data_IF_501133285646
#
_entry.id   IF_501133285646
#
_cell.length_a   1.000
_cell.length_b   1.000
_cell.length_c   1.000
_cell.angle_alpha   90.00
_cell.angle_beta   90.00
_cell.angle_gamma   90.00
#
_symmetry.space_group_name_H-M   'P 1'
#
loop_
_entity.id
_entity.type
_entity.pdbx_description
1 polymer ?
#
# COMPACT_ATOMS: atom_id res chain seq x y z
N UNK A 1 -27.86 25.67 4.58
CA UNK A 1 -29.01 25.48 4.73
C UNK A 1 -29.45 24.20 5.32
N UNK A 2 -29.41 24.15 6.74
CA UNK A 2 -30.31 23.24 7.83
C UNK A 2 -31.38 22.48 6.92
N UNK A 3 -31.88 21.61 6.26
CA UNK A 3 -33.27 20.81 5.60
C UNK A 3 -33.90 20.58 7.19
N UNK A 4 -34.36 21.47 7.57
CA UNK A 4 -35.58 20.88 8.74
C UNK A 4 -36.29 19.72 8.46
N UNK A 5 -35.87 18.65 8.56
CA UNK A 5 -36.41 17.27 8.84
C UNK A 5 -37.58 17.45 9.80
N UNK A 6 -38.44 17.18 9.38
CA UNK A 6 -39.97 17.01 10.31
C UNK A 6 -39.33 16.54 11.49
N UNK A 7 -39.88 16.61 12.55
CA UNK A 7 -39.86 15.73 13.72
C UNK A 7 -40.99 14.70 13.76
N UNK A 8 -40.82 13.75 14.71
CA UNK A 8 -41.88 12.66 14.45
C UNK A 8 -43.60 13.17 14.72
N UNK A 9 -42.90 14.19 16.26
CA UNK A 9 -44.20 14.96 16.66
C UNK A 9 -44.79 16.19 15.24
N UNK A 10 -44.12 16.80 14.54
CA UNK A 10 -44.61 17.76 13.36
C UNK A 10 -45.25 16.84 12.40
N UNK A 11 -45.04 15.50 12.45
CA UNK A 11 -45.77 14.53 11.34
C UNK A 11 -47.84 14.02 12.52
N UNK A 12 -47.01 13.47 13.54
CA UNK A 12 -48.02 13.50 14.56
C UNK A 12 -49.20 14.66 14.07
N UNK A 13 -49.08 16.04 14.21
CA UNK A 13 -49.68 16.88 14.93
C UNK A 13 -49.76 17.58 13.03
N UNK A 14 -49.78 17.01 12.20
CA UNK A 14 -49.72 17.49 10.70
C UNK A 14 -51.62 17.52 10.62
N UNK A 15 -51.62 18.85 10.19
CA UNK A 15 -53.26 18.72 9.85
C UNK A 15 -53.67 18.60 8.29
N UNK A 16 -54.58 17.81 8.60
CA UNK A 16 -55.29 17.74 7.27
C UNK A 16 -56.86 17.81 7.30
N UNK A 17 -57.51 18.49 6.18
CA UNK A 17 -59.13 18.72 5.76
C UNK A 17 -59.47 17.68 5.15
N UNK A 18 -60.35 16.73 5.90
CA UNK A 18 -61.56 15.98 5.05
C UNK A 18 -62.85 16.45 5.05
N UNK A 19 -63.39 16.54 3.78
CA UNK A 19 -64.70 17.08 3.38
C UNK A 19 -65.53 15.84 3.79
N UNK A 20 -66.90 15.86 4.45
CA UNK A 20 -67.75 15.15 4.60
C UNK A 20 -68.56 15.86 4.31
N UNK A 21 -70.39 15.02 3.65
CA UNK A 21 -71.05 15.36 3.17
C UNK A 21 -71.90 15.26 4.20
N UNK A 22 -72.60 16.39 5.00
CA UNK A 22 -73.61 16.00 5.73
C UNK A 22 -75.55 15.33 4.90
N UNK A 23 -76.40 15.00 5.63
CA UNK A 23 -77.57 13.98 5.75
C UNK A 23 -78.10 15.34 4.97
N UNK A 24 -78.42 16.71 4.95
CA UNK A 24 -78.87 17.64 3.83
C UNK A 24 -77.93 17.97 2.37
N UNK A 25 -77.05 17.31 2.36
CA UNK A 25 -76.40 17.96 1.29
C UNK A 25 -75.20 18.73 0.99
N UNK A 26 -74.69 19.42 2.49
CA UNK A 26 -73.83 20.44 2.51
C UNK A 26 -72.39 19.84 2.74
N UNK A 27 -71.48 20.28 2.21
CA UNK A 27 -70.09 20.28 2.17
C UNK A 27 -69.63 20.67 3.71
N UNK A 28 -69.19 19.81 4.98
CA UNK A 28 -68.32 20.39 5.79
C UNK A 28 -66.93 19.79 6.03
N UNK A 29 -66.21 21.12 6.39
CA UNK A 29 -64.89 20.79 6.02
C UNK A 29 -64.36 20.44 7.52
N UNK A 30 -63.91 19.33 7.70
CA UNK A 30 -63.37 19.20 9.18
C UNK A 30 -61.97 18.36 8.90
N UNK A 31 -60.87 19.39 10.18
CA UNK A 31 -59.73 19.06 10.03
C UNK A 31 -59.51 18.27 11.41
N UNK A 32 -58.32 17.10 10.58
CA UNK A 32 -57.64 16.46 11.55
C UNK A 32 -56.70 16.11 11.41
N UNK A 33 -55.85 15.63 12.52
CA UNK A 33 -54.42 15.44 12.94
C UNK A 33 -54.60 13.81 12.89
N UNK A 34 -53.25 13.33 12.02
CA UNK A 34 -52.71 11.72 12.37
C UNK A 34 -52.72 11.41 13.68
N UNK A 35 -52.61 11.97 14.78
CA UNK A 35 -52.34 11.69 16.06
C UNK A 35 -53.90 11.40 16.50
N UNK A 36 -55.14 11.59 15.47
CA UNK A 36 -56.39 11.12 15.73
C UNK A 36 -56.77 9.85 15.89
N UNK A 37 -55.98 9.08 14.40
CA UNK A 37 -55.88 7.99 13.69
C UNK A 37 -54.82 7.11 14.04
N UNK A 38 -54.18 7.40 14.50
CA UNK A 38 -52.82 6.89 14.56
C UNK A 38 -52.31 6.23 15.94
N UNK A 39 -51.47 5.18 16.70
CA UNK A 39 -51.09 5.28 17.41
C UNK A 39 -49.85 4.84 17.69
N UNK A 40 -49.00 5.90 18.00
CA UNK A 40 -47.44 5.74 18.07
C UNK A 40 -47.12 4.26 18.99
N UNK A 41 -46.21 3.59 18.17
CA UNK A 41 -45.25 2.29 18.98
C UNK A 41 -44.07 2.32 18.64
N UNK A 42 -43.09 2.41 19.84
CA UNK A 42 -41.77 2.83 19.63
C UNK A 42 -41.29 1.14 19.55
N UNK A 43 -40.74 0.44 18.93
CA UNK A 43 -40.11 -0.47 18.84
C UNK A 43 -38.58 -0.87 18.24
N UNK A 44 -37.77 -1.39 20.22
CA UNK A 44 -36.49 -1.75 18.92
C UNK A 44 -35.98 -2.65 18.06
N UNK A 45 -35.60 -1.77 17.32
CA UNK A 45 -35.26 -2.72 15.64
C UNK A 45 -33.44 -2.23 15.21
N UNK A 46 -33.08 -2.85 14.39
CA UNK A 46 -31.83 -3.23 13.88
C UNK A 46 -32.21 -1.70 12.87
N UNK A 47 -30.97 -0.97 12.88
CA UNK A 47 -30.94 0.38 12.28
C UNK A 47 -30.58 -0.38 10.69
N UNK A 48 -29.70 -1.54 10.75
CA UNK A 48 -28.62 -1.68 9.79
C UNK A 48 -28.46 -3.44 10.33
N UNK A 49 -28.49 -4.03 9.04
CA UNK A 49 -28.07 -5.37 9.03
C UNK A 49 -27.37 -5.60 8.32
N UNK A 50 -26.28 -5.38 8.66
CA UNK A 50 -24.58 -5.63 7.89
C UNK A 50 -24.60 -7.43 7.13
N UNK A 51 -24.07 -7.55 6.37
CA UNK A 51 -23.58 -8.97 5.86
C UNK A 51 -22.79 -9.24 5.41
N UNK A 52 -21.76 -10.20 5.87
CA UNK A 52 -20.53 -10.60 5.02
C UNK A 52 -20.54 -11.98 5.03
N UNK A 53 -20.40 -12.22 3.46
CA UNK A 53 -20.09 -13.88 2.92
C UNK A 53 -21.35 -14.22 3.49
N UNK A 54 -22.48 -14.06 3.35
CA UNK A 54 -23.93 -14.46 3.53
C UNK A 54 -24.48 -14.32 5.37
N UNK A 55 -23.23 -14.03 6.07
CA UNK A 55 -23.32 -14.35 7.56
C UNK A 55 -23.65 -12.91 8.15
N UNK A 56 -24.66 -12.90 9.49
CA UNK A 56 -25.14 -11.33 9.80
C UNK A 56 -23.74 -10.75 11.15
N UNK A 57 -23.11 -9.61 10.54
CA UNK A 57 -22.03 -9.01 10.89
C UNK A 57 -22.45 -8.36 12.18
N UNK A 58 -21.34 -7.96 13.04
CA UNK A 58 -21.95 -6.52 13.85
C UNK A 58 -20.20 -6.03 13.54
N UNK A 59 -20.00 -5.05 14.05
CA UNK A 59 -19.10 -3.90 14.10
C UNK A 59 -18.94 -3.13 14.68
N UNK A 60 -17.93 -3.28 15.58
CA UNK A 60 -17.63 -2.62 17.14
C UNK A 60 -16.04 -2.01 16.51
N UNK A 61 -16.44 -0.97 16.07
CA UNK A 61 -14.74 0.25 15.83
C UNK A 61 -14.65 1.26 16.99
N UNK A 62 -13.06 0.88 17.02
CA UNK A 62 -12.45 1.65 18.53
C UNK A 62 -11.26 2.91 17.69
N UNK A 63 -10.72 3.20 17.74
CA UNK A 63 -10.07 4.33 17.66
C UNK A 63 -8.85 4.32 18.55
N UNK A 64 -7.41 4.45 18.05
CA UNK A 64 -6.14 4.05 19.09
C UNK A 64 -5.75 5.57 19.90
N UNK A 65 -5.49 5.94 20.96
CA UNK A 65 -5.45 6.67 21.70
C UNK A 65 -3.95 7.83 20.76
N UNK A 66 -3.73 9.35 21.04
CA UNK A 66 -2.27 9.58 20.39
C UNK A 66 -1.39 9.09 21.73
N UNK A 67 -0.52 8.73 20.90
CA UNK A 67 1.16 8.43 21.32
C UNK A 67 0.86 6.65 21.40
N UNK A 68 -0.04 5.99 21.08
CA UNK A 68 0.01 5.00 20.94
C UNK A 68 -0.10 3.76 19.35
N UNK A 69 1.04 2.68 19.34
CA UNK A 69 1.05 2.07 17.95
C UNK A 69 -0.73 1.04 17.91
N UNK A 70 -0.97 1.42 17.03
CA UNK A 70 -2.28 0.42 16.55
C UNK A 70 -1.91 -1.00 16.56
N UNK A 71 -0.73 -1.25 15.91
CA UNK A 71 -0.72 -2.39 15.44
C UNK A 71 -0.08 -3.55 16.75
N UNK A 72 0.46 -3.02 17.65
CA UNK A 72 0.94 -3.52 18.91
C UNK A 72 -0.23 -3.84 19.94
N UNK A 73 -1.07 -3.06 19.72
CA UNK A 73 -2.48 -2.96 20.40
C UNK A 73 -3.26 -3.81 20.15
N UNK A 74 -3.47 -4.09 18.74
CA UNK A 74 -4.15 -5.69 17.84
C UNK A 74 -3.55 -6.67 18.37
N UNK A 75 -2.16 -6.99 18.18
CA UNK A 75 -1.54 -8.17 18.57
C UNK A 75 -1.35 -8.43 19.61
N UNK A 76 -2.15 -7.85 20.78
CA UNK A 76 -2.07 -8.10 22.27
C UNK A 76 -3.91 -7.78 22.34
N UNK A 77 -4.40 -7.69 21.72
CA UNK A 77 -6.20 -7.92 22.00
C UNK A 77 -6.78 -8.88 21.03
N UNK A 78 -5.92 -9.65 19.89
CA UNK A 78 -6.12 -11.08 19.23
C UNK A 78 -6.24 -12.29 20.26
N UNK A 79 -4.87 -12.62 21.27
CA UNK A 79 -5.12 -13.80 21.91
C UNK A 79 -6.69 -13.52 22.85
N UNK A 80 -6.88 -11.81 23.11
CA UNK A 80 -8.20 -12.07 24.39
C UNK A 80 -9.49 -12.22 23.71
N UNK A 81 -9.35 -11.60 22.25
CA UNK A 81 -10.59 -11.91 21.73
C UNK A 81 -10.97 -13.65 21.27
N UNK A 82 -9.67 -14.58 21.15
CA UNK A 82 -9.52 -15.66 21.53
C UNK A 82 -10.10 -16.59 23.03
N UNK A 83 -10.12 -16.00 23.37
CA UNK A 83 -10.12 -16.37 25.11
C UNK A 83 -12.01 -15.97 25.33
N UNK A 84 -12.48 -15.37 24.28
CA UNK A 84 -13.85 -14.70 24.58
C UNK A 84 -15.09 -16.03 24.96
N UNK A 85 -15.75 -16.45 25.22
CA UNK A 85 -16.76 -17.04 25.96
C UNK A 85 -18.04 -16.35 24.77
N UNK A 86 -18.09 -16.53 23.37
CA UNK A 86 -19.14 -16.63 22.45
C UNK A 86 -20.36 -17.20 22.47
N UNK A 87 -21.41 -17.42 22.23
CA UNK A 87 -22.34 -18.46 21.83
C UNK A 87 -22.57 -19.20 20.80
N UNK A 88 -22.71 -20.49 20.38
CA UNK A 88 -22.52 -21.29 19.64
C UNK A 88 -22.84 -20.01 18.16
N UNK A 89 -21.80 -20.34 17.17
CA UNK A 89 -21.90 -20.17 16.06
C UNK A 89 -21.82 -18.28 15.68
N UNK A 90 -21.30 -17.85 16.85
CA UNK A 90 -20.57 -16.51 16.60
C UNK A 90 -19.29 -16.85 16.93
N UNK A 91 -18.45 -15.76 15.86
CA UNK A 91 -16.96 -15.44 15.70
C UNK A 91 -16.58 -14.46 16.00
N UNK A 92 -15.75 -14.10 16.55
CA UNK A 92 -15.18 -12.49 16.78
C UNK A 92 -13.66 -12.32 16.26
N UNK A 93 -13.79 -11.68 14.95
CA UNK A 93 -12.28 -11.36 14.19
C UNK A 93 -12.02 -10.28 14.29
N UNK A 94 -10.65 -9.66 14.77
CA UNK A 94 -10.12 -8.25 14.64
C UNK A 94 -10.12 -7.88 13.18
N UNK A 95 -11.16 -7.75 12.67
CA UNK A 95 -11.08 -6.32 11.61
C UNK A 95 -10.31 -5.34 11.20
N UNK A 96 -9.66 -4.83 10.75
CA UNK A 96 -9.71 -3.51 10.60
C UNK A 96 -8.08 -3.27 9.62
N UNK A 97 -7.39 -2.34 9.73
CA UNK A 97 -6.34 -1.68 8.53
C UNK A 97 -4.95 -2.48 9.40
N UNK A 98 -4.82 -2.87 9.97
CA UNK A 98 -4.00 -3.80 10.52
C UNK A 98 -4.09 -4.73 10.05
N UNK A 99 -5.22 -5.75 10.07
CA UNK A 99 -5.43 -7.21 9.43
C UNK A 99 -5.39 -6.86 8.14
N UNK A 100 -5.83 -6.05 6.86
CA UNK A 100 -5.61 -5.62 5.90
C UNK A 100 -4.09 -5.20 5.67
N UNK A 101 -3.45 -4.25 6.34
CA UNK A 101 -2.70 -4.36 5.96
C UNK A 101 -1.26 -5.66 6.21
N UNK A 102 -1.71 -7.02 6.56
CA UNK A 102 -0.45 -7.87 6.84
C UNK A 102 -0.89 -8.66 5.99
N UNK A 103 -2.11 -8.84 5.25
CA UNK A 103 -2.80 -9.26 4.16
C UNK A 103 -2.16 -8.97 2.89
N UNK A 104 -2.26 -7.75 3.04
CA UNK A 104 -1.64 -6.96 1.96
C UNK A 104 0.36 -7.21 1.72
N UNK A 105 0.84 -7.05 2.93
CA UNK A 105 1.84 -7.24 2.77
C UNK A 105 2.38 -8.85 2.34
N UNK A 106 1.41 -9.31 2.87
CA UNK A 106 1.84 -11.14 2.36
C UNK A 106 1.56 -11.14 1.01
N UNK A 107 0.54 -10.52 0.51
CA UNK A 107 0.24 -10.18 -1.03
C UNK A 107 1.67 -9.47 -1.77
N UNK A 108 2.19 -8.37 -1.45
CA UNK A 108 3.15 -7.85 -2.05
C UNK A 108 4.55 -8.61 -2.20
N UNK A 109 4.46 -9.45 -0.71
CA UNK A 109 6.04 -10.21 -0.74
C UNK A 109 5.60 -11.51 -1.72
N UNK A 110 4.57 -11.97 -2.15
CA UNK A 110 4.27 -12.99 -3.12
C UNK A 110 4.66 -12.48 -4.40
N UNK A 111 4.15 -11.17 -4.74
CA UNK A 111 4.21 -10.42 -5.90
C UNK A 111 5.79 -9.95 -6.35
N UNK A 112 6.29 -9.68 -5.32
CA UNK A 112 7.61 -9.30 -5.37
C UNK A 112 8.88 -10.43 -5.31
N UNK A 113 8.54 -11.62 -5.02
CA UNK A 113 9.15 -12.99 -5.00
C UNK A 113 9.13 -13.36 -6.70
N UNK A 114 7.71 -13.50 -7.06
CA UNK A 114 7.25 -13.46 -8.53
C UNK A 114 8.26 -12.68 -9.29
N UNK A 115 8.10 -11.96 -9.31
CA UNK A 115 8.66 -10.48 -10.35
C UNK A 115 10.84 -11.03 -10.37
N UNK A 116 10.88 -10.97 -9.08
CA UNK A 116 12.30 -11.36 -8.82
C UNK A 116 13.08 -12.69 -9.36
N UNK A 117 11.74 -13.24 -9.25
CA UNK A 117 12.14 -14.83 -10.43
C UNK A 117 11.64 -14.60 -11.64
N UNK A 118 10.75 -13.82 -12.69
CA UNK A 118 10.65 -13.48 -13.77
C UNK A 118 12.07 -12.73 -14.44
N UNK A 119 12.54 -11.42 -13.68
CA UNK A 119 13.97 -10.65 -13.80
C UNK A 119 14.97 -11.73 -13.66
N UNK A 120 14.86 -12.70 -12.52
CA UNK A 120 16.04 -13.78 -12.74
C UNK A 120 16.25 -14.48 -14.32
N UNK A 121 14.75 -14.93 -14.73
CA UNK A 121 14.82 -15.72 -15.69
C UNK A 121 15.26 -15.14 -16.62
N UNK A 122 14.64 -13.70 -16.84
CA UNK A 122 15.03 -12.70 -17.96
C UNK A 122 16.69 -12.64 -18.38
N UNK A 123 17.35 -12.63 -17.01
CA UNK A 123 18.50 -12.18 -17.11
C UNK A 123 19.36 -13.57 -17.49
N UNK A 124 18.85 -14.90 -16.87
CA UNK A 124 19.25 -15.96 -17.29
C UNK A 124 19.69 -16.71 -18.95
N UNK A 125 18.45 -15.51 -19.53
CA UNK A 125 18.07 -16.01 -21.18
C UNK A 125 18.96 -15.12 -21.70
N UNK A 126 19.41 -13.68 -21.29
CA UNK A 126 20.24 -12.49 -21.73
C UNK A 126 21.68 -13.16 -21.46
N UNK A 127 21.85 -13.15 -19.95
CA UNK A 127 23.63 -13.28 -19.68
C UNK A 127 23.79 -14.58 -20.36
N UNK A 128 23.38 -15.64 -21.04
CA UNK A 128 23.37 -17.23 -20.89
C UNK A 128 24.41 -17.87 -19.79
N UNK A 129 24.29 -17.46 -18.55
CA UNK A 129 24.60 -17.62 -17.51
C UNK A 129 24.20 -17.83 -16.44
N UNK A 130 24.31 -18.44 -15.44
CA UNK A 130 23.54 -18.48 -14.01
C UNK A 130 23.90 -17.59 -12.63
N UNK A 131 25.43 -17.15 -13.13
CA UNK A 131 25.82 -17.02 -11.92
C UNK A 131 25.97 -15.05 -12.16
N UNK A 132 25.93 -14.75 -13.41
CA UNK A 132 25.64 -12.94 -13.46
C UNK A 132 24.66 -12.47 -13.41
N UNK A 133 23.27 -13.35 -13.65
CA UNK A 133 22.50 -12.73 -12.71
C UNK A 133 22.18 -12.93 -11.17
N UNK A 134 22.95 -13.86 -10.69
CA UNK A 134 22.51 -14.01 -9.25
C UNK A 134 23.91 -12.55 -8.90
N UNK A 135 25.24 -12.00 -9.38
CA UNK A 135 25.73 -10.93 -8.46
C UNK A 135 24.83 -9.62 -8.49
N UNK A 136 23.87 -9.53 -10.51
CA UNK A 136 23.09 -8.45 -9.95
C UNK A 136 21.76 -8.26 -9.05
N UNK A 137 21.59 -9.39 -8.60
CA UNK A 137 20.42 -9.96 -8.05
C UNK A 137 20.70 -8.78 -6.28
N UNK A 138 22.01 -9.42 -6.23
CA UNK A 138 22.99 -9.08 -4.98
C UNK A 138 22.87 -7.71 -4.69
N UNK A 139 22.09 -6.91 -5.78
CA UNK A 139 22.17 -5.28 -5.52
C UNK A 139 20.71 -5.06 -4.93
N UNK A 140 20.12 -5.88 -5.01
CA UNK A 140 18.58 -5.77 -4.06
C UNK A 140 18.04 -5.38 -2.97
N UNK A 141 18.80 -6.75 -2.32
CA UNK A 141 19.16 -6.47 -0.76
C UNK A 141 19.68 -5.21 -0.01
N UNK A 142 20.79 -4.70 -1.15
CA UNK A 142 21.13 -2.99 -0.85
C UNK A 142 20.54 -2.23 -1.40
N UNK A 143 19.74 -1.91 -2.10
CA UNK A 143 18.16 -1.11 -2.39
C UNK A 143 17.49 -0.72 -1.69
N UNK A 144 16.90 -2.53 -0.99
CA UNK A 144 15.76 -2.45 0.06
C UNK A 144 16.58 -1.62 1.53
N UNK A 145 17.69 -2.09 1.64
CA UNK A 145 18.14 -1.22 2.96
C UNK A 145 18.72 0.10 2.74
N UNK A 146 19.03 0.53 1.61
CA UNK A 146 18.66 2.11 1.57
C UNK A 146 17.58 2.60 1.29
N UNK A 147 16.36 2.26 0.64
CA UNK A 147 14.60 2.44 1.05
C UNK A 147 14.45 2.68 2.69
N UNK A 148 14.77 1.28 3.51
CA UNK A 148 14.40 1.26 4.69
C UNK A 148 15.32 2.35 5.13
N UNK A 149 16.48 2.61 4.78
CA UNK A 149 16.78 3.99 5.54
C UNK A 149 16.65 5.38 5.76
N UNK A 150 15.74 5.35 4.08
CA UNK A 150 15.14 6.56 3.65
C UNK A 150 13.87 6.68 4.94
N UNK A 151 12.93 5.78 4.85
CA UNK A 151 11.83 5.84 5.50
C UNK A 151 11.84 5.80 7.43
N UNK A 152 13.67 5.56 7.81
CA UNK A 152 13.95 5.73 9.02
C UNK A 152 14.47 7.04 9.50
N UNK A 153 15.06 7.56 8.28
CA UNK A 153 15.53 8.94 8.89
C UNK A 153 14.32 9.84 8.53
N UNK A 154 13.40 9.82 7.64
CA UNK A 154 12.11 10.65 7.56
C UNK A 154 11.10 10.29 8.41
N UNK A 155 11.18 8.99 9.16
CA UNK A 155 10.66 8.99 9.81
C UNK A 155 8.65 8.34 9.77
N UNK A 156 8.88 8.27 8.54
CA UNK A 156 8.09 7.57 7.92
C UNK A 156 7.55 6.64 7.61
N UNK A 157 6.34 6.11 8.21
CA UNK A 157 5.53 4.59 8.01
C UNK A 157 6.14 3.97 6.78
N UNK A 158 6.00 2.49 6.82
CA UNK A 158 5.80 1.30 5.83
C UNK A 158 4.52 1.25 5.89
N UNK A 159 3.71 1.65 4.79
CA UNK A 159 2.85 2.18 3.95
C UNK A 159 2.62 0.56 2.75
N UNK A 160 1.61 1.18 2.29
CA UNK A 160 1.32 0.12 1.03
C UNK A 160 1.74 0.67 -0.17
N UNK A 161 1.59 1.75 0.04
CA UNK A 161 2.49 3.08 -1.54
C UNK A 161 4.04 2.89 -1.12
N UNK A 162 4.59 2.86 0.28
CA UNK A 162 5.80 2.65 0.23
C UNK A 162 6.26 1.32 -0.43
N UNK A 163 5.35 0.27 -0.08
CA UNK A 163 5.93 -1.01 -0.28
C UNK A 163 6.05 -1.15 -1.74
N UNK A 164 5.03 -0.35 -2.98
CA UNK A 164 4.86 -0.27 -4.17
C UNK A 164 6.00 0.28 -4.66
N UNK A 165 6.71 1.32 -4.14
CA UNK A 165 7.48 1.84 -3.76
C UNK A 165 9.12 1.04 -3.89
N UNK A 166 9.42 -0.04 -3.04
CA UNK A 166 10.75 -1.39 -3.70
C UNK A 166 9.94 -2.09 -4.45
N UNK A 167 8.81 -2.00 -4.93
CA UNK A 167 8.17 -2.75 -6.39
C UNK A 167 9.37 -2.10 -7.78
N UNK A 168 8.92 -0.60 -7.55
CA UNK A 168 9.62 -0.14 -9.08
C UNK A 168 11.29 -0.29 -8.22
N UNK A 169 11.31 0.20 -7.58
CA UNK A 169 12.83 0.72 -6.89
C UNK A 169 14.09 -0.58 -7.38
N UNK A 170 12.86 -1.84 -7.10
CA UNK A 170 13.79 -3.41 -7.70
C UNK A 170 14.17 -3.24 -9.16
N UNK A 171 13.12 -2.83 -9.89
CA UNK A 171 13.44 -2.39 -11.24
C UNK A 171 13.86 -1.60 -12.10
N UNK A 172 14.56 -0.59 -11.05
CA UNK A 172 15.03 0.25 -11.59
C UNK A 172 16.86 -0.34 -11.23
N UNK A 173 16.74 -0.48 -10.32
CA UNK A 173 17.98 -0.81 -9.73
C UNK A 173 18.71 -2.24 -10.76
N UNK A 174 18.14 -3.17 -10.93
CA UNK A 174 18.51 -4.49 -11.28
C UNK A 174 19.03 -3.94 -12.74
N UNK A 175 18.16 -3.05 -13.77
CA UNK A 175 18.32 -2.57 -14.96
C UNK A 175 19.77 -1.42 -14.59
N UNK A 176 19.89 -0.90 -14.06
CA UNK A 176 21.60 -0.68 -13.81
C UNK A 176 22.43 -1.71 -13.55
N UNK A 177 22.21 -2.86 -13.02
CA UNK A 177 22.98 -3.45 -12.48
C UNK A 177 23.52 -4.62 -13.71
N UNK A 178 22.27 -4.89 -14.29
CA UNK A 178 22.40 -5.75 -15.80
C UNK A 178 23.25 -4.72 -16.90
N UNK A 179 22.89 -3.43 -17.03
CA UNK A 179 23.97 -2.94 -18.05
C UNK A 179 25.44 -2.78 -17.28
N UNK A 180 25.42 -2.29 -16.33
CA UNK A 180 27.19 -2.47 -15.97
C UNK A 180 28.03 -4.13 -16.12
N UNK A 181 26.93 -5.32 -15.53
CA UNK A 181 27.47 -6.22 -15.43
C UNK A 181 28.02 -6.91 -17.64
N UNK A 182 26.95 -6.70 -17.85
CA UNK A 182 26.47 -7.17 -19.53
C UNK A 182 27.76 -6.37 -20.07
N UNK A 183 28.30 -5.00 -20.08
CA UNK A 183 28.79 -4.17 -21.07
C UNK A 183 30.67 -4.96 -19.87
N UNK A 184 30.62 -5.05 -18.92
CA UNK A 184 32.18 -5.81 -18.04
C UNK A 184 32.41 -7.32 -19.02
N UNK A 185 31.20 -7.92 -19.15
CA UNK A 185 31.29 -9.08 -19.97
C UNK A 185 31.49 -9.22 -21.75
N UNK A 186 31.16 -8.36 -22.33
CA UNK A 186 31.62 -8.04 -23.54
C UNK A 186 33.06 -7.48 -23.40
N UNK A 187 33.20 -6.28 -22.68
CA UNK A 187 34.89 -6.11 -22.73
C UNK A 187 35.68 -7.17 -22.80
N UNK A 188 35.42 -8.78 -21.68
CA UNK A 188 35.78 -9.56 -21.11
C UNK A 188 36.08 -10.49 -22.86
N UNK A 189 34.81 -10.58 -23.01
CA UNK A 189 34.93 -11.42 -24.48
C UNK A 189 35.99 -10.98 -25.66
N UNK A 190 35.83 -9.49 -25.30
CA UNK A 190 36.67 -8.93 -26.82
C UNK A 190 38.29 -8.70 -26.31
N UNK A 191 38.46 -9.64 -25.25
CA UNK A 191 40.52 -10.11 -24.71
C UNK A 191 40.60 -8.94 -23.98
N UNK A 192 39.80 -8.09 -23.36
CA UNK A 192 40.48 -7.45 -21.83
C UNK A 192 40.55 -8.33 -21.02
N UNK A 193 41.53 -7.78 -19.97
CA UNK A 193 41.44 -8.65 -19.10
C UNK A 193 40.87 -8.29 -17.73
N UNK A 194 40.30 -8.98 -16.75
CA UNK A 194 39.47 -9.11 -15.95
C UNK A 194 39.17 -7.33 -15.32
N UNK A 195 40.48 -7.08 -14.72
CA UNK A 195 40.44 -5.86 -14.20
C UNK A 195 40.26 -4.93 -14.86
N UNK A 196 41.37 -4.88 -16.21
CA UNK A 196 40.97 -4.03 -16.93
C UNK A 196 39.47 -3.71 -18.00
N UNK A 197 38.52 -4.64 -17.92
CA UNK A 197 37.62 -4.88 -18.36
C UNK A 197 35.97 -3.81 -17.00
N UNK A 198 36.36 -4.40 -15.65
CA UNK A 198 35.83 -4.02 -14.74
C UNK A 198 36.24 -1.99 -14.40
N UNK A 199 37.43 -1.78 -14.80
CA UNK A 199 37.98 -0.40 -14.90
C UNK A 199 37.10 0.10 -15.89
N UNK A 200 37.01 -0.34 -17.37
CA UNK A 200 37.10 0.61 -18.30
C UNK A 200 35.81 0.97 -18.49
N UNK A 201 34.74 -0.68 -18.12
CA UNK A 201 33.36 -0.41 -17.31
C UNK A 201 32.99 0.40 -16.90
N UNK A 202 33.71 0.58 -15.74
CA UNK A 202 33.08 1.75 -14.91
C UNK A 202 33.32 3.61 -15.32
N UNK A 203 34.63 3.31 -15.87
CA UNK A 203 34.79 4.57 -16.80
C UNK A 203 33.61 5.03 -17.84
N UNK A 204 33.33 4.12 -18.68
CA UNK A 204 32.25 4.54 -20.03
C UNK A 204 30.66 4.47 -19.23
N UNK A 205 30.40 3.86 -17.96
CA UNK A 205 28.86 3.23 -17.62
C UNK A 205 28.68 4.08 -16.46
N UNK A 206 29.31 4.33 -15.81
CA UNK A 206 29.04 5.57 -14.64
C UNK A 206 28.43 6.44 -14.72
N UNK A 207 28.78 7.58 -16.01
CA UNK A 207 27.74 8.68 -16.31
C UNK A 207 26.55 8.52 -16.18
N UNK A 208 26.19 6.99 -17.69
CA UNK A 208 24.97 7.13 -18.14
C UNK A 208 23.97 6.44 -16.55
N UNK A 209 24.84 5.61 -15.83
CA UNK A 209 24.10 5.08 -14.27
C UNK A 209 23.88 6.88 -13.90
N UNK A 210 24.56 7.44 -13.18
CA UNK A 210 24.29 8.44 -12.51
C UNK A 210 23.35 9.18 -12.83
N UNK A 211 23.26 9.39 -14.09
CA UNK A 211 22.58 10.36 -15.19
C UNK A 211 21.49 9.78 -14.66
N UNK A 212 20.82 8.61 -14.56
CA UNK A 212 19.23 8.09 -14.93
C UNK A 212 19.13 8.13 -13.64
N UNK A 213 19.79 7.68 -11.99
CA UNK A 213 20.04 7.74 -11.36
C UNK A 213 19.48 9.40 -10.30
N UNK A 214 20.00 10.53 -11.18
CA UNK A 214 19.85 11.96 -10.50
C UNK A 214 18.35 12.41 -10.85
N UNK A 215 17.98 11.63 -12.47
CA UNK A 215 17.02 12.27 -13.05
C UNK A 215 16.04 11.87 -12.31
N UNK A 216 15.65 10.20 -11.90
CA UNK A 216 14.85 9.47 -11.21
C UNK A 216 14.87 10.42 -9.81
N UNK A 217 15.70 10.43 -8.77
CA UNK A 217 15.81 11.36 -7.60
C UNK A 217 15.03 12.36 -7.54
N UNK A 218 15.35 13.40 -8.64
CA UNK A 218 14.79 14.83 -8.70
C UNK A 218 13.34 14.51 -8.79
N UNK A 219 13.17 13.65 -10.16
CA UNK A 219 11.51 13.33 -10.58
C UNK A 219 10.98 13.15 -9.12
N UNK A 220 11.36 11.94 -8.30
CA UNK A 220 10.66 11.64 -6.78
C UNK A 220 10.92 12.91 -6.15
N UNK A 221 11.82 13.75 -6.13
CA UNK A 221 12.01 15.01 -5.17
C UNK A 221 10.72 15.49 -5.24
N UNK A 222 10.12 16.15 -6.53
CA UNK A 222 8.97 16.49 -6.69
C UNK A 222 7.95 16.48 -5.77
N UNK A 223 7.62 15.13 -6.13
CA UNK A 223 6.46 14.66 -4.92
C UNK A 223 6.56 14.82 -3.55
N UNK A 224 7.36 15.44 -3.01
CA UNK A 224 7.70 15.67 -1.79
C UNK A 224 7.47 17.16 -1.19
N UNK A 225 7.60 18.02 -2.39
CA UNK A 225 6.91 19.00 -2.45
C UNK A 225 5.46 19.36 -2.34
N UNK A 226 4.52 18.49 -2.79
CA UNK A 226 3.13 18.57 -3.11
C UNK A 226 2.43 18.56 -1.72
N UNK A 227 1.17 19.50 -1.84
CA UNK A 227 0.16 19.67 -0.54
C UNK A 227 -0.78 18.99 -0.53
N UNK A 228 -1.22 18.66 -1.88
CA UNK A 228 -2.31 17.51 -2.11
C UNK A 228 -2.77 16.40 -1.31
N UNK A 229 -3.68 15.63 -1.21
CA UNK A 229 -3.95 14.23 -0.31
C UNK A 229 -2.96 13.19 -1.31
N UNK A 230 -2.88 13.08 -2.77
CA UNK A 230 -2.13 12.16 -3.00
C UNK A 230 -1.05 12.03 -3.18
N UNK A 231 0.06 13.80 -3.08
CA UNK A 231 1.03 13.53 -3.12
C UNK A 231 1.95 13.48 -1.12
N UNK A 232 0.51 13.55 0.07
CA UNK A 232 0.80 13.08 1.30
C UNK A 232 1.08 11.38 0.81
N UNK A 233 0.22 10.77 0.53
CA UNK A 233 0.19 9.06 0.05
C UNK A 233 1.57 8.97 -0.55
N UNK A 234 1.57 9.52 -1.52
CA UNK A 234 3.30 9.21 -2.31
C UNK A 234 3.77 9.39 -2.04
N UNK A 235 4.26 10.10 -1.01
CA UNK A 235 5.56 10.65 -0.11
C UNK A 235 6.72 9.33 0.45
N UNK A 236 6.03 8.51 0.83
CA UNK A 236 6.63 7.06 1.39
C UNK A 236 7.10 6.37 0.23
N UNK A 237 6.37 6.37 -0.65
CA UNK A 237 7.52 5.63 -2.08
C UNK A 237 8.18 6.56 -3.04
N UNK A 238 8.19 7.79 -2.98
CA UNK A 238 9.28 8.77 -3.14
C UNK A 238 10.39 8.48 -2.33
N UNK A 239 10.04 8.73 -1.32
CA UNK A 239 11.61 8.57 -0.18
C UNK A 239 12.22 7.20 -0.16
N UNK A 240 11.10 6.05 -0.21
CA UNK A 240 11.42 4.55 -0.85
C UNK A 240 12.95 4.89 -1.83
N UNK A 241 12.56 5.18 -3.05
CA UNK A 241 12.99 5.47 -4.30
C UNK A 241 14.18 6.01 -4.39
N UNK A 242 14.15 7.30 -3.41
CA UNK A 242 15.33 8.40 -3.58
C UNK A 242 16.45 7.80 -2.60
N UNK A 243 16.28 6.94 -1.35
CA UNK A 243 17.20 6.15 0.01
C UNK A 243 17.65 5.26 -0.60
N UNK A 244 16.69 4.47 -1.23
CA UNK A 244 16.77 3.18 -1.72
C UNK A 244 18.00 3.45 -3.21
N UNK A 245 17.63 3.85 -4.39
CA UNK A 245 18.34 4.21 -5.99
C UNK A 245 19.26 5.06 -5.53
N UNK A 246 20.10 5.95 -4.61
CA UNK A 246 20.95 6.68 -3.51
C UNK A 246 21.97 5.63 -3.33
N UNK A 247 20.98 4.88 -2.24
CA UNK A 247 21.90 3.92 -1.45
C UNK A 247 22.69 2.14 -2.26
N UNK A 248 21.92 2.18 -3.50
CA UNK A 248 22.16 1.28 -4.23
C UNK A 248 23.56 1.85 -5.27
N UNK A 249 23.12 3.02 -5.95
CA UNK A 249 23.61 3.17 -7.01
C UNK A 249 25.24 3.74 -6.62
N UNK A 250 25.38 4.34 -5.13
CA UNK A 250 26.75 4.27 -4.76
C UNK A 250 27.17 2.94 -4.31
N UNK A 251 26.69 1.75 -3.70
CA UNK A 251 27.03 0.69 -3.21
C UNK A 251 27.02 -0.27 -4.72
N UNK A 252 26.10 -0.34 -5.59
CA UNK A 252 26.88 -1.00 -6.86
C UNK A 252 28.23 -0.42 -7.33
N UNK A 253 28.62 0.99 -7.27
CA UNK A 253 29.93 1.44 -8.05
C UNK A 253 30.80 0.86 -6.95
N UNK A 254 30.91 0.79 -5.82
CA UNK A 254 31.75 0.12 -4.84
C UNK A 254 31.63 -1.65 -4.65
N UNK A 255 30.81 -1.92 -4.54
CA UNK A 255 30.52 -3.44 -4.38
C UNK A 255 30.91 -4.09 -5.67
N UNK A 256 30.07 -4.42 -6.85
CA UNK A 256 30.00 -5.30 -7.45
C UNK A 256 31.24 -4.97 -8.45
N UNK A 257 31.85 -4.11 -8.41
CA UNK A 257 33.28 -4.30 -8.80
C UNK A 257 34.01 -5.47 -8.47
N UNK A 258 33.55 -6.17 -6.86
CA UNK A 258 34.16 -6.84 -6.44
C UNK A 258 33.94 -8.22 -6.35
N UNK A 259 32.90 -8.61 -6.60
CA UNK A 259 32.45 -10.29 -6.52
C UNK A 259 32.96 -10.41 -8.02
N UNK A 260 32.72 -9.21 -9.30
CA UNK A 260 33.01 -9.55 -10.70
C UNK A 260 34.46 -9.98 -10.57
N UNK A 261 35.62 -9.81 -9.56
CA UNK A 261 36.80 -9.79 -9.54
C UNK A 261 37.09 -11.07 -9.13
N UNK A 262 35.93 -11.54 -8.57
CA UNK A 262 36.68 -13.42 -7.75
C UNK A 262 35.63 -13.80 -7.95
N UNK A 263 34.38 -13.68 -9.23
CA UNK A 263 33.73 -14.96 -9.74
C UNK A 263 34.57 -15.33 -10.74
N UNK A 264 34.84 -17.30 -10.61
CA UNK A 264 35.87 -17.53 -11.95
C UNK A 264 34.76 -17.86 -12.69
N UNK A 265 33.96 -16.82 -13.48
CA UNK A 265 33.06 -16.97 -15.04
C UNK A 265 33.98 -17.94 -16.20
N UNK A 266 34.11 -18.92 -15.49
CA UNK A 266 34.24 -19.56 -16.84
C UNK A 266 33.59 -19.87 -17.90
N UNK A 267 33.65 -19.30 -18.94
CA UNK A 267 32.90 -20.09 -20.15
C UNK A 267 33.30 -21.82 -20.51
#
# INVERSE_FOLDING_TARGET
DKTDTPTLDDIFNMEFETTTTDEDGNTVKETHTLGEFATRTTTAGYTEISRENGSRQLSITSETAEGYNTTLISRELEPKLAELQLPDGVTAELAGETTQVTEMLGQMAKMLALALLFVYFVMVAQFQSLLSPFIVLFTIPLAFTGGMLGLMATGEQLSLISLMGFLVLMGVVVNNGIVFVDYANQLRIGGLERSDALVATGRTRMRPILMTTLTTVLAMVTMLFGTDMASEMSTGMAIVIIGGLSYATLMTLFIVPGPVSYTHLTL
#
